data_IF_575727080325
#
_entry.id   IF_575727080325
#
_cell.length_a   1.000
_cell.length_b   1.000
_cell.length_c   1.000
_cell.angle_alpha   90.00
_cell.angle_beta   90.00
_cell.angle_gamma   90.00
#
_symmetry.space_group_name_H-M   'P 1'
#
loop_
_entity.id
_entity.type
_entity.pdbx_description
1 polymer ?
#
# COMPACT_ATOMS: atom_id res chain seq x y z
N UNK A 1 -10.70 0.16 -13.42
CA UNK A 1 -11.25 0.98 -12.00
C UNK A 1 -11.54 -0.21 -11.42
N UNK A 2 -12.24 -1.14 -11.25
CA UNK A 2 -12.51 -2.22 -10.46
C UNK A 2 -11.20 -3.14 -9.58
N UNK A 3 -9.92 -3.54 -10.85
CA UNK A 3 -9.06 -4.15 -10.72
C UNK A 3 -7.74 -4.01 -9.57
N UNK A 4 -8.35 -2.67 -9.37
CA UNK A 4 -7.42 -2.76 -7.95
C UNK A 4 -7.47 -2.79 -6.47
N UNK A 5 -9.06 -2.24 -6.39
CA UNK A 5 -9.31 -3.10 -5.59
C UNK A 5 -9.61 -4.64 -5.22
N UNK A 6 -9.89 -4.95 -6.47
CA UNK A 6 -9.92 -6.57 -6.08
C UNK A 6 -8.47 -7.22 -5.87
N UNK A 7 -7.62 -6.65 -5.94
CA UNK A 7 -6.25 -6.85 -5.44
C UNK A 7 -5.97 -7.05 -4.17
N UNK A 8 -6.06 -5.92 -3.91
CA UNK A 8 -6.32 -5.64 -1.93
C UNK A 8 -6.52 -6.61 -1.14
N UNK A 9 -8.09 -7.47 -1.67
CA UNK A 9 -8.62 -8.25 -1.58
C UNK A 9 -8.35 -9.28 -1.31
N UNK A 10 -7.57 -10.14 -2.69
CA UNK A 10 -7.17 -11.83 -2.91
C UNK A 10 -6.30 -11.92 -1.63
N UNK A 11 -5.66 -11.81 -1.00
CA UNK A 11 -5.19 -12.48 0.09
C UNK A 11 -6.07 -13.00 1.27
N UNK A 12 -7.06 -12.22 1.29
CA UNK A 12 -8.17 -12.23 1.89
C UNK A 12 -8.71 -13.21 2.22
N UNK A 13 -9.49 -13.34 0.34
CA UNK A 13 -10.73 -14.10 0.10
C UNK A 13 -10.18 -15.46 -0.45
N UNK A 14 -9.13 -15.99 -0.23
CA UNK A 14 -8.34 -17.50 -0.46
C UNK A 14 -8.08 -17.96 0.67
N UNK A 15 -7.75 -17.51 1.82
CA UNK A 15 -7.24 -18.46 3.05
C UNK A 15 -8.03 -17.88 4.54
N UNK A 16 -9.12 -18.49 4.92
CA UNK A 16 -9.60 -17.83 6.00
C UNK A 16 -9.23 -19.08 6.93
N UNK A 17 -8.35 -19.57 7.05
CA UNK A 17 -8.00 -20.62 8.32
C UNK A 17 -6.79 -19.89 9.19
N UNK A 18 -6.08 -18.63 8.22
CA UNK A 18 -4.80 -18.05 8.98
C UNK A 18 -5.22 -16.71 9.26
N UNK A 19 -6.74 -16.59 9.26
CA UNK A 19 -7.15 -14.93 9.35
C UNK A 19 -6.86 -14.39 10.88
N UNK A 20 -6.15 -13.62 11.20
CA UNK A 20 -5.92 -12.48 12.28
C UNK A 20 -6.51 -11.62 11.91
N UNK A 21 -7.33 -11.22 11.98
CA UNK A 21 -8.69 -10.54 12.06
C UNK A 21 -7.69 -8.76 12.69
N UNK A 22 -7.02 -8.83 13.56
CA UNK A 22 -6.32 -7.66 14.42
C UNK A 22 -5.26 -7.41 13.25
N UNK A 23 -4.18 -8.70 12.52
CA UNK A 23 -3.21 -8.38 12.05
C UNK A 23 -3.26 -8.02 10.46
N UNK A 24 -4.86 -7.70 10.33
CA UNK A 24 -5.34 -7.40 8.67
C UNK A 24 -5.78 -6.12 8.60
N UNK A 25 -6.01 -5.64 10.19
CA UNK A 25 -6.77 -4.15 10.18
C UNK A 25 -5.67 -3.51 10.55
N UNK A 26 -4.41 -3.75 11.13
CA UNK A 26 -2.89 -3.19 11.65
C UNK A 26 -2.14 -3.45 10.04
N UNK A 27 -2.12 -4.21 9.21
CA UNK A 27 -1.53 -4.05 7.91
C UNK A 27 -2.07 -2.86 7.01
N UNK A 28 -3.41 -3.09 7.49
CA UNK A 28 -4.54 -2.01 6.28
C UNK A 28 -4.51 -0.81 6.52
N UNK A 29 -4.22 -0.78 7.98
CA UNK A 29 -3.88 0.87 8.81
C UNK A 29 -2.47 1.49 7.99
N UNK A 30 -1.64 0.18 7.95
CA UNK A 30 -0.45 0.97 7.71
C UNK A 30 -0.06 1.33 6.43
N UNK A 31 -0.84 0.35 5.70
CA UNK A 31 -0.86 0.93 4.39
C UNK A 31 -1.75 2.00 3.84
N UNK A 32 -2.82 2.01 4.18
CA UNK A 32 -3.48 3.34 4.10
C UNK A 32 -2.90 4.72 4.35
N UNK A 33 -2.26 4.11 5.49
CA UNK A 33 -1.23 5.37 5.65
C UNK A 33 -0.19 5.68 4.98
N UNK A 34 0.50 4.70 4.07
CA UNK A 34 1.70 5.02 3.50
C UNK A 34 1.11 5.57 2.09
N UNK A 35 -0.28 5.18 1.61
CA UNK A 35 -0.64 5.36 0.76
C UNK A 35 -1.59 7.02 0.16
N UNK A 36 -1.92 7.54 1.67
CA UNK A 36 -2.29 8.72 1.84
C UNK A 36 -1.36 10.06 2.70
N UNK A 37 -0.14 9.46 3.03
CA UNK A 37 1.10 10.04 2.96
C UNK A 37 1.61 11.38 2.12
N UNK A 38 1.30 13.02 2.42
CA UNK A 38 1.76 13.42 0.90
C UNK A 38 3.31 13.72 2.12
N UNK A 39 4.07 13.05 0.99
CA UNK A 39 5.85 12.84 1.03
C UNK A 39 5.94 14.45 1.05
N UNK A 40 6.77 14.96 2.31
CA UNK A 40 7.34 15.65 2.26
C UNK A 40 9.15 15.74 1.49
N UNK A 41 9.78 16.67 1.84
CA UNK A 41 11.13 16.60 0.84
C UNK A 41 12.03 16.05 1.83
N UNK A 42 12.62 14.97 1.04
CA UNK A 42 13.08 14.02 2.07
C UNK A 42 12.68 12.72 2.24
N UNK A 43 11.33 12.49 2.20
CA UNK A 43 10.56 11.62 2.38
C UNK A 43 10.95 10.30 1.13
N UNK A 44 11.25 9.10 2.22
CA UNK A 44 11.95 7.74 0.76
C UNK A 44 10.97 7.01 0.14
N UNK A 45 10.23 6.67 -0.70
CA UNK A 45 9.85 5.74 -1.47
C UNK A 45 8.70 4.54 -0.63
N UNK A 46 9.30 4.19 0.48
CA UNK A 46 9.12 3.28 1.78
C UNK A 46 8.00 3.86 2.33
N UNK A 47 7.81 5.68 2.32
CA UNK A 47 7.31 5.97 3.49
C UNK A 47 6.41 6.94 3.16
N UNK A 48 6.04 6.92 1.46
CA UNK A 48 4.81 7.55 0.43
C UNK A 48 4.78 6.73 -0.57
N UNK A 49 3.60 6.79 -1.25
CA UNK A 49 3.07 6.46 -2.48
C UNK A 49 3.58 7.49 -3.90
N UNK A 50 2.94 8.67 -3.19
CA UNK A 50 3.93 9.56 -3.76
C UNK A 50 5.20 9.85 -4.23
N UNK A 51 6.24 9.59 -3.44
CA UNK A 51 7.80 9.56 -3.36
C UNK A 51 7.86 8.55 -4.43
N UNK A 52 7.51 7.07 -3.74
CA UNK A 52 7.60 6.07 -4.70
C UNK A 52 7.13 6.10 -6.46
N UNK A 53 6.54 6.80 -6.41
CA UNK A 53 5.77 6.78 -7.43
C UNK A 53 6.67 7.92 -8.58
N UNK A 54 7.44 9.39 -7.99
CA UNK A 54 8.03 9.90 -8.20
C UNK A 54 9.62 8.96 -8.81
N UNK A 55 9.68 8.81 -7.47
CA UNK A 55 11.32 7.75 -7.74
C UNK A 55 11.48 7.21 -9.00
N UNK A 56 10.43 6.31 -8.99
CA UNK A 56 10.21 5.34 -10.50
C UNK A 56 10.35 6.17 -12.06
N UNK A 57 9.17 6.89 -11.85
CA UNK A 57 8.96 7.62 -13.12
C UNK A 57 10.39 8.94 -13.32
N UNK A 58 11.00 8.87 -12.56
CA UNK A 58 12.75 9.63 -12.57
C UNK A 58 13.77 8.92 -12.97
N UNK A 59 13.80 7.62 -12.60
CA UNK A 59 15.00 7.01 -13.13
C UNK A 59 13.68 6.16 -14.39
N UNK A 60 12.76 6.48 -14.75
CA UNK A 60 12.29 5.57 -15.78
C UNK A 60 12.85 5.97 -17.36
N UNK A 61 13.38 6.73 -17.64
CA UNK A 61 13.70 7.49 -18.89
C UNK A 61 15.35 7.17 -18.91
#
# INVERSE_FOLDING_TARGET
WFMAPSWLFAPYLFDPSGFEWKKVVEDFEDWTNWLFYRGGVGVKGEESWETWWDEEHVFGF
#
